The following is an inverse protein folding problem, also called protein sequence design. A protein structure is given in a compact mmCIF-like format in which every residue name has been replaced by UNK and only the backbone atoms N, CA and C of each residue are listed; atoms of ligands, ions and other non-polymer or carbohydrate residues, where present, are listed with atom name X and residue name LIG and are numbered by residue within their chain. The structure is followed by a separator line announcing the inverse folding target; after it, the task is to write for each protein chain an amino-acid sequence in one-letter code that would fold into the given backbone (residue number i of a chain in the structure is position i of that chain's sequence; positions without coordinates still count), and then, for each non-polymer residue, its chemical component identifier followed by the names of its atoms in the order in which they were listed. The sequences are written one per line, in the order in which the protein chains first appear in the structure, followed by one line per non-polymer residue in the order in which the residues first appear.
data_IF_703893623789
#
_entry.id   IF_703893623789
#
_cell.length_a   1.000
_cell.length_b   1.000
_cell.length_c   1.000
_cell.angle_alpha   90.00
_cell.angle_beta   90.00
_cell.angle_gamma   90.00
#
_symmetry.space_group_name_H-M   'P 1'
#
loop_
_entity.id
_entity.type
_entity.pdbx_description
1 polymer ?
#
# COMPACT_ATOMS: atom_id res chain seq x y z
N UNK A 1 -11.88 9.40 -20.05
CA UNK A 1 -11.42 10.70 -19.75
C UNK A 1 -10.18 10.55 -19.40
N UNK A 2 -9.48 9.50 -18.69
CA UNK A 2 -8.44 9.99 -18.27
C UNK A 2 -7.31 9.34 -19.72
N UNK A 3 -7.58 8.68 -20.50
CA UNK A 3 -6.92 8.53 -21.66
C UNK A 3 -6.60 10.11 -22.96
N UNK A 4 -7.82 11.05 -22.81
CA UNK A 4 -7.52 12.47 -23.26
C UNK A 4 -7.28 13.08 -22.65
N UNK A 5 -6.61 13.23 -21.31
CA UNK A 5 -5.29 13.56 -20.45
C UNK A 5 -4.00 13.10 -20.43
N UNK A 6 -4.08 11.93 -20.64
CA UNK A 6 -2.46 11.46 -21.06
C UNK A 6 -2.67 11.59 -22.28
N UNK A 7 -3.10 12.10 -23.45
CA UNK A 7 -3.18 12.38 -24.83
C UNK A 7 -2.87 13.94 -24.67
N UNK A 8 -3.01 14.61 -23.92
CA UNK A 8 -3.01 16.29 -24.24
C UNK A 8 -1.60 16.27 -23.34
N UNK A 9 -1.84 15.68 -22.54
CA UNK A 9 0.01 15.55 -21.38
C UNK A 9 0.86 15.18 -22.40
N UNK A 10 1.09 14.15 -23.38
CA UNK A 10 2.04 14.43 -24.38
C UNK A 10 2.16 15.18 -25.79
N UNK A 11 1.47 15.39 -25.66
CA UNK A 11 1.13 17.23 -26.63
C UNK A 11 1.42 18.30 -25.73
N UNK A 12 1.92 18.30 -24.87
CA UNK A 12 2.03 19.35 -23.77
C UNK A 12 3.49 20.20 -24.13
N UNK A 13 3.68 21.14 -24.42
CA UNK A 13 5.01 21.48 -25.01
C UNK A 13 6.03 22.23 -23.90
N UNK A 14 5.01 22.11 -22.27
CA UNK A 14 5.97 22.50 -21.53
C UNK A 14 6.95 21.09 -20.76
N UNK A 15 7.12 21.44 -19.59
CA UNK A 15 8.11 20.10 -18.73
C UNK A 15 6.82 19.74 -17.65
N UNK A 16 6.33 18.55 -17.59
CA UNK A 16 5.56 18.08 -16.87
C UNK A 16 6.23 17.53 -15.56
N UNK A 17 6.58 18.17 -14.33
CA UNK A 17 6.23 17.05 -13.26
C UNK A 17 5.36 16.43 -12.54
N UNK A 18 4.77 15.43 -12.45
CA UNK A 18 3.64 14.56 -11.79
C UNK A 18 4.21 13.59 -10.79
N UNK A 19 3.31 13.61 -9.48
CA UNK A 19 3.49 11.99 -8.86
C UNK A 19 2.14 10.98 -9.17
N UNK A 20 2.57 9.72 -8.72
CA UNK A 20 1.52 9.15 -9.57
C UNK A 20 1.54 7.72 -9.13
N UNK A 21 0.36 6.64 -8.60
CA UNK A 21 0.73 5.36 -8.65
C UNK A 21 0.02 4.07 -9.20
N UNK A 22 -0.68 4.85 -10.75
CA UNK A 22 -0.82 4.33 -11.51
C UNK A 22 0.25 4.04 -12.81
N UNK A 23 0.79 2.88 -12.83
CA UNK A 23 1.76 2.63 -13.41
C UNK A 23 1.25 2.63 -14.94
N UNK A 24 -0.29 2.64 -15.74
CA UNK A 24 -0.57 2.60 -16.98
C UNK A 24 -0.60 4.13 -17.20
N UNK A 25 -0.77 4.81 -16.18
CA UNK A 25 -0.76 6.56 -16.98
C UNK A 25 1.04 6.71 -16.84
N UNK A 26 1.81 6.35 -15.88
CA UNK A 26 3.05 6.33 -15.38
C UNK A 26 3.68 6.09 -17.12
N UNK A 27 3.35 5.28 -17.78
CA UNK A 27 3.97 4.05 -19.04
C UNK A 27 3.69 4.72 -19.87
N UNK A 28 2.67 5.59 -20.26
CA UNK A 28 1.87 6.59 -21.01
C UNK A 28 2.50 7.81 -21.09
N UNK A 29 2.86 8.39 -20.11
CA UNK A 29 3.49 9.76 -20.24
C UNK A 29 4.47 10.03 -19.62
N UNK A 30 5.11 9.37 -19.13
CA UNK A 30 6.54 9.90 -18.55
C UNK A 30 7.96 9.11 -19.76
N UNK A 31 8.47 9.85 -19.98
CA UNK A 31 10.08 10.06 -20.14
C UNK A 31 10.90 9.83 -19.82
N UNK A 32 10.88 10.41 -18.01
CA UNK A 32 11.87 10.07 -17.31
C UNK A 32 11.27 10.35 -15.91
N UNK A 33 11.89 9.11 -15.23
CA UNK A 33 11.58 9.08 -13.69
C UNK A 33 12.46 9.30 -13.09
N UNK A 34 12.07 10.16 -11.54
CA UNK A 34 12.60 10.31 -10.64
C UNK A 34 12.56 9.90 -9.39
N UNK A 35 13.74 9.10 -9.17
CA UNK A 35 13.24 8.08 -7.70
C UNK A 35 14.13 8.88 -6.33
N UNK A 36 12.86 8.81 -5.61
CA UNK A 36 13.96 9.52 -4.31
C UNK A 36 14.34 8.00 -3.42
N UNK A 37 15.49 8.39 -3.09
CA UNK A 37 16.38 7.20 -2.13
C UNK A 37 17.15 7.81 -1.04
N UNK A 38 17.59 6.80 0.01
CA UNK A 38 17.97 7.43 1.45
C UNK A 38 18.95 8.20 0.91
N UNK A 39 19.68 7.81 -0.17
CA UNK A 39 21.46 8.78 -0.83
C UNK A 39 21.08 9.88 -1.59
N UNK A 40 19.82 9.96 -2.04
CA UNK A 40 19.39 11.26 -2.83
C UNK A 40 18.50 10.85 -4.07
N UNK A 41 19.01 11.22 -5.24
CA UNK A 41 17.97 11.61 -6.21
C UNK A 41 18.79 11.24 -7.08
N UNK A 42 17.75 10.14 -7.95
CA UNK A 42 18.27 9.32 -9.22
C UNK A 42 17.50 9.17 -9.89
N UNK A 43 18.11 9.66 -11.40
CA UNK A 43 17.25 9.72 -12.55
C UNK A 43 17.35 8.42 -13.62
N UNK A 44 16.25 8.24 -13.81
CA UNK A 44 16.26 7.11 -15.12
C UNK A 44 15.36 7.46 -16.27
N UNK A 45 15.93 6.93 -17.27
CA UNK A 45 15.53 7.23 -18.91
C UNK A 45 14.69 6.42 -18.94
N UNK A 46 13.60 7.15 -19.83
CA UNK A 46 12.37 6.13 -20.02
C UNK A 46 11.09 6.02 -19.27
N UNK A 47 10.31 5.33 -19.00
CA UNK A 47 9.18 5.26 -18.68
C UNK A 47 9.19 3.96 -17.15
N UNK A 48 7.98 3.86 -16.67
CA UNK A 48 7.88 2.97 -15.34
C UNK A 48 8.16 2.07 -15.38
N UNK A 49 7.94 0.87 -16.55
CA UNK A 49 8.63 -0.47 -16.57
C UNK A 49 10.03 -0.07 -16.63
N UNK A 50 10.41 0.16 -17.65
CA UNK A 50 11.96 0.55 -18.02
C UNK A 50 12.69 0.51 -16.41
N UNK A 51 12.44 1.99 -16.15
CA UNK A 51 13.01 2.03 -14.49
C UNK A 51 12.55 0.81 -13.50
N UNK A 52 11.77 0.16 -13.53
CA UNK A 52 11.66 -0.82 -12.29
C UNK A 52 12.90 -2.04 -13.05
N UNK A 53 13.09 -2.27 -14.36
CA UNK A 53 14.27 -3.19 -14.54
C UNK A 53 15.25 -2.23 -14.71
N UNK A 54 15.55 -1.10 -14.77
CA UNK A 54 16.64 -0.41 -14.52
C UNK A 54 17.24 -0.68 -12.80
N UNK A 55 16.29 -0.31 -12.15
CA UNK A 55 16.66 -0.01 -10.64
C UNK A 55 17.20 -1.56 -9.83
N UNK A 56 16.05 -2.62 -10.91
CA UNK A 56 16.74 -4.29 -9.95
C UNK A 56 17.70 -4.47 -10.51
N UNK A 57 18.12 -3.87 -12.02
CA UNK A 57 19.82 -4.19 -12.49
C UNK A 57 20.89 -3.56 -11.16
N UNK A 58 20.51 -2.36 -10.78
CA UNK A 58 21.38 -1.47 -9.98
C UNK A 58 21.14 -1.98 -8.69
N UNK A 59 20.15 -2.06 -8.38
CA UNK A 59 19.98 -3.11 -6.53
C UNK A 59 21.32 -3.90 -6.69
N UNK A 60 20.82 -5.20 -7.66
CA UNK A 60 21.54 -6.30 -8.20
C UNK A 60 23.08 -5.75 -8.14
N UNK A 61 23.42 -4.99 -8.68
CA UNK A 61 25.11 -4.65 -9.30
C UNK A 61 25.69 -3.93 -8.01
N UNK A 62 24.65 -3.20 -7.36
CA UNK A 62 24.94 -2.71 -5.63
C UNK A 62 25.37 -3.82 -4.46
N UNK A 63 24.17 -4.77 -4.79
CA UNK A 63 24.41 -5.95 -3.51
C UNK A 63 25.44 -6.89 -3.94
N UNK A 64 26.34 -7.03 -5.43
CA UNK A 64 27.27 -7.81 -5.57
C UNK A 64 28.23 -7.62 -5.17
N UNK A 65 28.80 -5.97 -5.51
CA UNK A 65 29.84 -5.27 -5.05
C UNK A 65 29.62 -5.26 -3.18
N UNK A 66 29.11 -4.95 -2.63
CA UNK A 66 28.68 -4.95 -0.97
C UNK A 66 28.93 -6.15 -0.34
N UNK A 67 28.32 -7.15 -1.01
CA UNK A 67 29.45 -8.39 -1.27
C UNK A 67 30.91 -8.59 -0.39
N UNK A 68 31.00 -8.43 -2.03
CA UNK A 68 32.50 -8.20 -2.60
C UNK A 68 33.56 -7.61 -1.37
N UNK A 69 32.90 -6.85 -1.19
CA UNK A 69 33.66 -5.73 -0.56
C UNK A 69 33.64 -6.09 0.89
N UNK A 70 32.29 -6.77 1.86
CA UNK A 70 32.56 -7.43 2.69
C UNK A 70 33.30 -8.51 2.95
N UNK A 71 33.40 -9.81 2.14
CA UNK A 71 34.37 -10.53 2.02
C UNK A 71 36.41 -10.05 1.96
N UNK A 72 36.20 -8.82 1.34
CA UNK A 72 37.28 -8.65 1.44
C UNK A 72 37.86 -7.39 2.71
N UNK A 73 36.82 -6.95 3.37
CA UNK A 73 36.68 -6.74 4.44
C UNK A 73 36.73 -7.77 5.51
N UNK A 74 36.41 -8.62 6.09
CA UNK A 74 36.27 -10.12 6.43
C UNK A 74 37.95 -10.87 6.27
N UNK A 75 38.42 -10.40 4.97
CA UNK A 75 39.42 -11.32 4.79
C UNK A 75 40.86 -10.47 5.32
N UNK A 76 40.72 -8.69 5.16
CA UNK A 76 41.98 -8.06 5.88
C UNK A 76 41.36 -8.01 7.91
N UNK A 77 40.72 -8.29 8.40
CA UNK A 77 40.80 -8.03 9.32
C UNK A 77 40.83 -9.94 9.96
N UNK A 78 40.50 -10.25 9.91
CA UNK A 78 41.34 -11.38 9.96
C UNK A 78 43.00 -11.94 9.98
N UNK A 79 43.43 -11.25 8.81
CA UNK A 79 44.72 -10.73 8.65
C UNK A 79 45.45 -10.09 9.80
N UNK A 80 44.45 -8.86 10.54
CA UNK A 80 45.13 -7.84 11.43
C UNK A 80 44.74 -8.76 12.82
N UNK A 81 43.99 -9.20 13.11
CA UNK A 81 43.58 -10.41 13.85
C UNK A 81 44.86 -11.33 14.53
N UNK A 82 44.86 -12.16 12.96
CA UNK A 82 45.99 -13.29 13.37
C UNK A 82 47.61 -12.58 13.53
N UNK A 83 48.13 -11.30 13.03
CA UNK A 83 48.99 -10.75 12.51
C UNK A 83 49.56 -9.84 13.75
N UNK A 84 48.47 -9.30 14.47
CA UNK A 84 48.33 -8.18 15.58
C UNK A 84 50.00 -7.92 15.99
N UNK A 85 50.24 -9.18 17.00
CA UNK A 85 51.09 -9.20 17.84
C UNK A 85 52.30 -9.47 17.19
N UNK A 86 52.63 -9.95 15.63
CA UNK A 86 53.90 -10.11 15.31
C UNK A 86 54.57 -8.79 14.69
N UNK A 87 55.64 -8.44 15.53
CA UNK A 87 56.45 -7.37 15.67
C UNK A 87 56.61 -7.12 13.39
N UNK A 88 56.86 -8.27 13.05
CA UNK A 88 57.99 -8.72 11.67
C UNK A 88 56.57 -8.20 10.89
N UNK A 89 55.23 -8.12 10.84
CA UNK A 89 54.07 -7.70 10.41
C UNK A 89 53.31 -6.54 10.57
N UNK A 90 53.96 -6.16 11.82
CA UNK A 90 53.67 -4.53 12.11
C UNK A 90 53.21 -3.53 11.20
N UNK A 91 53.82 -2.78 10.14
CA UNK A 91 53.94 -2.33 9.09
C UNK A 91 52.95 -2.53 7.61
N UNK A 92 52.59 -3.80 8.12
CA UNK A 92 51.63 -4.50 6.89
C UNK A 92 49.88 -4.18 7.88
N UNK A 93 50.22 -4.70 9.27
CA UNK A 93 48.99 -4.35 9.76
C UNK A 93 48.30 -3.31 9.82
N UNK A 94 48.88 -1.97 10.50
CA UNK A 94 48.67 -0.58 10.35
C UNK A 94 48.61 0.04 9.15
N UNK A 95 49.11 -0.62 7.62
CA UNK A 95 48.80 -0.69 6.51
C UNK A 95 47.02 -0.73 6.00
N UNK A 96 46.79 -1.84 6.35
CA UNK A 96 45.51 -2.71 6.17
C UNK A 96 44.59 -2.05 7.53
N UNK A 97 44.76 -1.47 8.69
CA UNK A 97 43.77 -0.56 9.13
C UNK A 97 43.63 0.45 8.82
N UNK A 98 44.45 1.67 8.41
CA UNK A 98 43.92 3.25 7.34
C UNK A 98 43.62 2.90 6.39
N UNK A 99 43.42 1.25 5.69
CA UNK A 99 42.70 1.19 4.23
C UNK A 99 41.03 1.21 4.60
N UNK A 100 41.32 0.15 5.87
CA UNK A 100 39.71 -0.12 5.91
C UNK A 100 38.99 1.10 6.70
N UNK A 101 39.90 1.83 7.14
CA UNK A 101 39.26 3.36 7.75
C UNK A 101 39.10 4.54 6.65
N UNK A 102 39.49 4.37 5.64
CA UNK A 102 39.34 4.91 4.39
C UNK A 102 38.35 4.11 3.49
N UNK A 103 37.83 2.78 3.78
CA UNK A 103 37.11 2.25 2.95
C UNK A 103 35.42 2.65 3.24
N UNK A 104 34.90 3.89 2.27
CA UNK A 104 33.18 3.83 2.68
C UNK A 104 32.91 2.71 2.01
N UNK A 105 31.86 2.32 3.10
CA UNK A 105 30.88 1.17 2.93
C UNK A 105 29.72 1.03 1.97
N UNK A 106 29.62 0.91 0.57
CA UNK A 106 28.62 0.67 -0.23
C UNK A 106 27.19 0.03 0.68
N UNK A 107 26.16 1.50 0.95
CA UNK A 107 24.42 1.37 0.87
C UNK A 107 24.43 0.54 0.09
N UNK A 108 23.62 -0.18 0.28
CA UNK A 108 22.42 -1.64 -0.31
C UNK A 108 21.57 -0.63 -0.11
N UNK A 109 20.55 -0.22 -1.35
CA UNK A 109 19.29 -0.08 -1.17
C UNK A 109 18.27 -0.93 -0.42
N UNK A 110 17.47 -0.27 0.57
CA UNK A 110 16.74 -1.36 1.46
C UNK A 110 15.76 -1.85 0.39
N UNK A 111 15.71 -3.54 0.69
CA UNK A 111 14.19 -3.95 -0.34
C UNK A 111 13.22 -3.63 0.28
N UNK A 112 12.67 -2.65 -0.86
CA UNK A 112 10.61 -2.72 -0.51
C UNK A 112 10.24 -4.07 0.28
N UNK A 113 10.02 -3.90 1.48
CA UNK A 113 9.63 -5.03 2.21
C UNK A 113 8.51 -5.64 1.54
N UNK A 114 8.24 -7.02 0.47
CA UNK A 114 6.69 -7.01 0.15
C UNK A 114 5.98 -7.87 1.26
N UNK A 115 4.82 -7.22 1.44
CA UNK A 115 3.40 -7.17 2.30
C UNK A 115 2.91 -8.35 1.76
N UNK A 116 3.40 -9.81 2.32
CA UNK A 116 3.33 -11.18 2.35
C UNK A 116 2.11 -11.03 3.52
N UNK A 117 0.91 -11.28 3.20
CA UNK A 117 -0.10 -11.84 4.13
C UNK A 117 -1.17 -12.37 3.82
N UNK A 118 -1.56 -13.66 4.41
CA UNK A 118 -2.52 -14.46 3.82
C UNK A 118 -3.88 -14.35 4.88
N UNK A 119 -4.87 -13.86 4.05
CA UNK A 119 -6.42 -13.62 4.34
C UNK A 119 -6.83 -14.98 5.24
N UNK A 120 -7.48 -14.41 6.15
CA UNK A 120 -8.37 -15.48 6.74
C UNK A 120 -9.35 -15.74 5.89
N UNK A 121 -10.05 -16.58 5.66
CA UNK A 121 -10.89 -16.75 4.57
C UNK A 121 -12.21 -16.52 5.41
N UNK A 122 -12.99 -16.07 4.76
CA UNK A 122 -14.09 -15.22 5.70
C UNK A 122 -15.04 -16.57 5.64
N UNK A 123 -15.97 -16.33 6.84
CA UNK A 123 -17.29 -17.72 6.80
C UNK A 123 -18.12 -17.40 5.46
N UNK A 124 -18.51 -18.98 5.64
CA UNK A 124 -19.25 -18.81 4.34
C UNK A 124 -21.11 -17.72 4.81
N UNK A 125 -21.01 -17.28 3.79
CA UNK A 125 -22.70 -16.75 3.76
C UNK A 125 -23.63 -17.28 3.07
N UNK A 126 -24.42 -17.26 3.27
CA UNK A 126 -25.72 -17.61 2.41
C UNK A 126 -25.37 -18.14 1.13
N UNK A 127 -26.61 -18.45 0.12
CA UNK A 127 -26.70 -17.94 -1.18
C UNK A 127 -26.87 -16.63 -1.94
N UNK A 128 -28.11 -15.86 -1.19
CA UNK A 128 -28.16 -14.52 -1.69
C UNK A 128 -27.39 -13.96 -0.49
N UNK A 129 -26.51 -12.49 -0.91
CA UNK A 129 -25.94 -12.00 0.16
C UNK A 129 -26.48 -10.38 0.31
N UNK A 130 -27.41 -9.85 -0.70
CA UNK A 130 -27.60 -8.70 -0.55
C UNK A 130 -29.03 -8.25 -1.47
N UNK A 131 -29.68 -8.13 -1.15
CA UNK A 131 -30.95 -7.47 -2.09
C UNK A 131 -31.75 -6.50 -1.57
N UNK A 132 -31.93 -5.28 -2.79
CA UNK A 132 -32.51 -4.16 -2.59
C UNK A 132 -33.97 -4.46 -3.25
N UNK A 133 -35.28 -4.11 -2.77
CA UNK A 133 -36.41 -3.74 -3.47
C UNK A 133 -37.17 -2.99 -3.33
N UNK A 134 -37.34 -2.33 -4.24
CA UNK A 134 -37.97 -0.90 -4.83
C UNK A 134 -37.16 0.42 -4.09
N UNK A 135 -36.01 0.22 -3.90
CA UNK A 135 -35.30 1.32 -3.48
C UNK A 135 -35.50 2.85 -3.97
N UNK A 136 -36.13 3.89 -3.50
CA UNK A 136 -36.26 4.95 -4.15
C UNK A 136 -34.97 6.04 -3.13
N UNK A 137 -34.20 6.67 -3.63
CA UNK A 137 -33.11 7.63 -3.40
C UNK A 137 -32.95 8.90 -4.17
N UNK A 138 -33.02 10.04 -3.47
CA UNK A 138 -32.73 11.59 -4.09
C UNK A 138 -31.74 12.27 -3.30
N UNK A 139 -31.33 13.68 -3.66
CA UNK A 139 -30.66 14.45 -3.15
C UNK A 139 -31.56 15.62 -3.36
N UNK A 140 -32.49 16.10 -2.46
CA UNK A 140 -33.56 17.66 -2.94
C UNK A 140 -34.04 16.62 -3.62
N UNK A 141 -34.37 17.58 -5.07
CA UNK A 141 -35.24 17.18 -6.53
C UNK A 141 -34.25 16.48 -7.45
N UNK A 142 -32.98 16.44 -7.16
CA UNK A 142 -32.78 15.11 -8.06
C UNK A 142 -32.58 13.90 -7.31
N UNK A 143 -33.16 12.86 -8.12
CA UNK A 143 -33.65 11.79 -8.10
C UNK A 143 -32.91 11.00 -8.49
N UNK A 144 -32.02 10.09 -7.86
CA UNK A 144 -31.06 9.03 -8.19
C UNK A 144 -31.76 7.23 -8.44
N UNK A 145 -32.21 7.20 -7.64
CA UNK A 145 -33.10 5.99 -7.78
C UNK A 145 -34.48 6.20 -7.54
N UNK A 146 -35.26 5.71 -8.34
CA UNK A 146 -37.19 5.56 -8.30
C UNK A 146 -37.59 4.46 -7.74
N UNK A 147 -37.21 3.18 -8.40
CA UNK A 147 -37.51 1.73 -8.43
C UNK A 147 -36.49 0.49 -8.30
N UNK A 148 -35.20 1.22 -7.61
CA UNK A 148 -34.07 0.20 -7.66
C UNK A 148 -34.37 -1.41 -7.28
N UNK A 149 -34.03 -2.35 -8.15
CA UNK A 149 -34.37 -3.87 -7.51
C UNK A 149 -32.52 -4.27 -7.99
N UNK A 150 -32.20 -5.20 -7.17
CA UNK A 150 -30.73 -5.45 -7.54
C UNK A 150 -30.88 -6.83 -6.16
N UNK A 151 -30.23 -7.86 -6.36
CA UNK A 151 -29.84 -8.98 -6.25
C UNK A 151 -28.45 -9.41 -6.61
N UNK A 152 -27.48 -9.42 -5.23
CA UNK A 152 -26.21 -9.99 -5.66
C UNK A 152 -26.14 -11.55 -4.78
N UNK A 153 -25.36 -12.40 -5.61
CA UNK A 153 -24.98 -13.90 -4.58
C UNK A 153 -23.66 -14.10 -4.39
N UNK A 154 -23.72 -15.09 -3.78
CA UNK A 154 -22.01 -15.42 -3.47
C UNK A 154 -21.34 -15.76 -4.50
N UNK A 155 -20.80 -15.18 -4.71
CA UNK A 155 -19.24 -15.80 -6.06
C UNK A 155 -19.72 -15.01 -7.01
N UNK A 156 -20.74 -13.58 -6.91
CA UNK A 156 -20.34 -12.63 -7.81
C UNK A 156 -19.17 -11.82 -7.91
N UNK A 157 -18.68 -11.32 -9.32
CA UNK A 157 -17.02 -10.46 -9.27
C UNK A 157 -18.36 -9.14 -10.18
N UNK A 158 -19.46 -8.19 -9.48
CA UNK A 158 -19.49 -7.73 -10.01
C UNK A 158 -19.04 -6.15 -10.33
N UNK A 159 -19.32 -4.87 -11.26
CA UNK A 159 -18.62 -3.79 -12.17
C UNK A 159 -19.77 -3.08 -11.91
N UNK A 160 -19.36 -1.91 -11.15
CA UNK A 160 -20.45 -0.65 -11.20
C UNK A 160 -19.88 0.48 -12.53
N UNK A 161 -20.86 0.33 -13.54
CA UNK A 161 -20.19 1.15 -14.46
C UNK A 161 -21.27 2.27 -14.58
N UNK A 162 -20.60 3.70 -15.01
CA UNK A 162 -21.86 4.98 -15.38
C UNK A 162 -20.69 5.93 -15.35
N UNK A 163 -21.47 7.22 -16.36
CA UNK A 163 -21.38 8.55 -15.91
C UNK A 163 -20.82 8.98 -14.66
N UNK A 164 -19.94 10.07 -14.56
CA UNK A 164 -19.41 10.27 -13.43
C UNK A 164 -20.91 11.29 -12.76
N UNK A 165 -21.25 10.80 -11.44
CA UNK A 165 -22.42 11.45 -10.90
C UNK A 165 -23.81 10.49 -11.48
N UNK A 166 -23.64 9.50 -11.73
CA UNK A 166 -24.62 8.35 -12.12
C UNK A 166 -25.10 7.60 -11.16
N UNK A 167 -24.50 8.02 -9.97
CA UNK A 167 -25.40 7.58 -8.47
C UNK A 167 -24.59 6.17 -7.71
N UNK A 168 -23.10 6.05 -8.36
CA UNK A 168 -22.15 4.46 -8.51
C UNK A 168 -21.93 4.46 -6.76
N UNK A 169 -21.83 5.70 -6.18
CA UNK A 169 -21.10 5.77 -4.77
C UNK A 169 -22.12 5.99 -3.90
N UNK A 170 -23.55 6.52 -4.59
CA UNK A 170 -24.77 6.17 -4.00
C UNK A 170 -25.25 5.10 -3.84
N UNK A 171 -25.38 4.18 -4.60
CA UNK A 171 -25.52 2.75 -4.31
C UNK A 171 -24.45 1.95 -3.89
N UNK A 172 -23.46 2.15 -3.80
CA UNK A 172 -22.34 1.51 -2.66
C UNK A 172 -22.86 1.52 -1.69
N UNK A 173 -22.90 2.85 -1.05
CA UNK A 173 -22.88 3.17 0.46
C UNK A 173 -24.48 3.05 1.14
N UNK A 174 -25.53 3.04 -0.04
CA UNK A 174 -27.08 2.52 0.09
C UNK A 174 -26.55 0.75 0.26
N UNK A 175 -25.90 -0.28 -0.32
CA UNK A 175 -25.67 -1.57 -0.26
C UNK A 175 -24.51 -1.62 1.21
N UNK A 176 -23.48 -0.93 1.92
CA UNK A 176 -23.22 -0.76 3.06
C UNK A 176 -23.57 -0.32 3.98
N UNK A 177 -24.88 0.12 4.24
CA UNK A 177 -25.80 0.67 4.95
C UNK A 177 -25.85 2.12 6.20
N UNK A 178 -24.42 2.84 4.83
CA UNK A 178 -24.35 3.78 5.46
C UNK A 178 -24.71 5.10 5.06
N UNK A 179 -25.78 4.86 3.94
CA UNK A 179 -26.93 5.85 3.39
C UNK A 179 -28.01 5.49 3.30
N UNK A 180 -28.88 6.14 4.37
CA UNK A 180 -30.51 6.29 4.18
C UNK A 180 -31.15 6.41 2.72
N UNK A 181 -32.28 5.22 2.73
CA UNK A 181 -33.02 5.83 1.18
C UNK A 181 -34.22 6.12 1.91
N UNK A 182 -35.17 6.63 0.98
CA UNK A 182 -37.04 7.01 1.13
C UNK A 182 -37.78 5.98 1.24
N UNK A 183 -37.31 4.71 0.45
CA UNK A 183 -38.36 3.95 0.42
C UNK A 183 -37.78 2.99 0.02
N UNK A 184 -38.20 1.39 -0.04
CA UNK A 184 -38.02 0.13 -0.13
C UNK A 184 -37.55 -0.73 0.88
N UNK A 185 -36.61 -1.49 0.55
CA UNK A 185 -35.83 -2.29 1.53
C UNK A 185 -34.60 -2.82 1.12
N UNK A 186 -33.32 -2.56 2.12
CA UNK A 186 -32.71 -3.07 2.11
C UNK A 186 -32.46 -4.69 3.21
N UNK A 187 -32.19 -5.71 2.25
CA UNK A 187 -31.99 -7.26 3.10
C UNK A 187 -30.75 -7.70 2.97
N UNK A 188 -29.84 -7.83 3.76
CA UNK A 188 -28.71 -8.87 4.22
C UNK A 188 -28.91 -10.34 3.93
N UNK A 189 -28.51 -10.86 3.54
CA UNK A 189 -28.37 -12.35 3.72
C UNK A 189 -28.06 -13.18 4.75
N UNK A 190 -27.96 -14.32 5.07
CA UNK A 190 -27.86 -15.19 6.09
C UNK A 190 -25.97 -15.03 6.49
N UNK A 191 -25.43 -14.60 7.32
CA UNK A 191 -24.09 -14.95 7.55
C UNK A 191 -23.32 -13.94 7.13
N UNK A 192 -23.90 -12.81 6.59
CA UNK A 192 -23.07 -11.90 5.23
C UNK A 192 -22.35 -10.99 6.43
N UNK A 193 -21.49 -10.81 6.27
CA UNK A 193 -20.46 -9.73 7.28
C UNK A 193 -19.95 -8.63 5.61
N UNK A 194 -20.29 -7.45 5.65
CA UNK A 194 -20.05 -6.67 4.53
C UNK A 194 -19.02 -5.22 4.89
N UNK A 195 -17.77 -5.45 4.32
CA UNK A 195 -16.93 -4.69 4.25
C UNK A 195 -17.07 -3.72 3.33
N UNK A 196 -16.90 -1.91 3.39
CA UNK A 196 -17.09 -0.68 2.67
C UNK A 196 -16.32 0.02 2.49
N UNK A 197 -15.08 -0.27 1.22
CA UNK A 197 -14.22 0.81 1.30
C UNK A 197 -14.49 2.13 -0.08
N UNK A 198 -14.12 3.15 0.78
CA UNK A 198 -14.11 4.32 0.11
C UNK A 198 -13.38 4.95 -0.15
N UNK A 199 -12.77 5.80 -1.13
CA UNK A 199 -11.71 6.37 -0.99
C UNK A 199 -11.76 7.62 0.03
N UNK A 200 -12.00 8.04 1.12
CA UNK A 200 -12.07 8.78 1.83
C UNK A 200 -11.53 7.84 3.53
N UNK A 201 -11.04 6.71 3.46
CA UNK A 201 -11.06 5.49 4.74
C UNK A 201 -9.99 6.01 4.93
N UNK A 202 -9.33 6.97 4.93
CA UNK A 202 -7.95 7.76 5.58
C UNK A 202 -8.74 8.93 6.86
N UNK A 203 -9.93 9.60 6.14
CA UNK A 203 -10.48 10.29 7.15
C UNK A 203 -11.69 10.16 8.15
N UNK A 204 -11.95 8.43 7.86
CA UNK A 204 -12.51 7.54 9.01
C UNK A 204 -11.56 7.02 9.94
N UNK A 205 -10.01 7.45 10.30
CA UNK A 205 -9.30 7.41 10.70
C UNK A 205 -9.09 8.30 12.09
N UNK A 206 -9.22 7.84 13.15
CA UNK A 206 -9.00 8.88 14.28
C UNK A 206 -7.91 9.51 14.52
N UNK A 207 -7.38 10.74 14.31
CA UNK A 207 -5.88 10.85 14.59
C UNK A 207 -5.46 10.95 15.75
N UNK A 208 -6.26 10.74 16.73
CA UNK A 208 -6.24 10.88 18.10
C UNK A 208 -5.64 9.45 18.57
N UNK A 209 -6.32 8.21 17.77
CA UNK A 209 -5.85 6.82 18.21
C UNK A 209 -3.52 6.52 17.96
N UNK A 210 -3.30 5.70 18.33
CA UNK A 210 -2.27 4.81 17.64
C UNK A 210 -2.77 4.31 16.91
N UNK A 211 -2.19 3.48 16.33
CA UNK A 211 -2.16 2.70 14.83
C UNK A 211 -2.94 1.33 15.61
N UNK A 212 -2.02 0.86 16.76
CA UNK A 212 -2.79 -0.12 17.46
C UNK A 212 -3.83 -0.50 17.86
N UNK A 213 -3.99 1.16 18.56
CA UNK A 213 -5.46 1.19 19.11
C UNK A 213 -6.61 1.42 18.11
N UNK A 214 -6.54 2.25 17.03
CA UNK A 214 -7.01 1.97 15.51
C UNK A 214 -7.99 0.79 15.41
N UNK A 215 -6.66 -0.40 15.29
CA UNK A 215 -7.09 -1.71 14.70
C UNK A 215 -8.13 -2.76 15.74
N UNK A 216 -7.58 -2.34 16.83
CA UNK A 216 -7.82 -2.65 18.66
C UNK A 216 -9.50 -1.95 18.28
N UNK A 217 -9.91 -1.03 18.14
CA UNK A 217 -11.50 -0.50 18.17
C UNK A 217 -11.95 -1.68 16.72
N UNK A 218 -11.59 -2.00 16.04
CA UNK A 218 -12.43 -2.72 15.08
C UNK A 218 -12.89 -4.40 15.71
N UNK A 219 -11.18 -4.92 16.05
CA UNK A 219 -11.72 -5.92 16.22
C UNK A 219 -11.11 -6.44 18.34
N UNK A 220 -11.91 -5.64 18.89
CA UNK A 220 -11.52 -5.87 20.68
C UNK A 220 -12.01 -7.42 21.10
N UNK A 221 -12.17 -8.33 20.36
CA UNK A 221 -11.89 -9.59 20.60
C UNK A 221 -10.54 -10.10 20.10
N UNK A 222 -9.65 -9.16 19.23
CA UNK A 222 -8.56 -9.98 19.25
C UNK A 222 -7.48 -10.02 19.74
N UNK A 223 -6.50 -10.71 19.90
CA UNK A 223 -5.47 -10.51 20.52
C UNK A 223 -4.39 -9.97 20.25
N UNK A 224 -3.55 -8.90 21.24
CA UNK A 224 -2.68 -8.13 20.70
C UNK A 224 -1.59 -8.60 19.87
N UNK A 225 -0.96 -9.76 20.34
CA UNK A 225 -0.32 -10.25 19.52
C UNK A 225 -0.38 -10.50 17.84
N UNK A 226 -2.04 -11.33 17.48
CA UNK A 226 -2.73 -11.19 16.03
C UNK A 226 -2.49 -9.67 15.31
N UNK A 227 -3.15 -8.42 16.60
CA UNK A 227 -2.89 -7.47 15.97
C UNK A 227 -1.43 -7.08 15.10
N UNK A 228 -0.68 -7.23 16.36
CA UNK A 228 0.58 -7.00 15.80
C UNK A 228 1.39 -7.48 15.01
N UNK A 229 1.26 -8.84 14.96
CA UNK A 229 1.16 -9.66 13.53
C UNK A 229 0.94 -9.26 12.27
N UNK A 230 -0.62 -8.41 12.50
CA UNK A 230 -1.30 -8.12 11.10
C UNK A 230 -0.62 -6.52 10.90
N UNK A 231 -0.12 -5.57 11.90
CA UNK A 231 0.45 -4.82 11.47
C UNK A 231 1.78 -4.82 11.00
N UNK A 232 2.78 -5.81 11.50
CA UNK A 232 4.32 -6.23 10.60
C UNK A 232 3.86 -6.84 9.75
N UNK A 233 2.85 -7.57 9.17
CA UNK A 233 2.63 -7.60 8.17
C UNK A 233 2.54 -6.14 6.85
N UNK A 234 2.31 -5.46 7.41
CA UNK A 234 1.62 -4.23 6.39
C UNK A 234 3.18 -2.74 6.92
N UNK A 235 4.00 -3.41 7.09
CA UNK A 235 5.54 -2.68 7.33
C UNK A 235 5.34 -1.98 8.75
N UNK A 236 4.27 -2.02 9.44
CA UNK A 236 4.47 -1.49 10.89
C UNK A 236 4.84 -2.32 12.09
N UNK A 237 6.25 -1.66 12.60
CA UNK A 237 7.15 -3.03 13.36
C UNK A 237 7.79 -2.40 14.76
N UNK A 238 7.86 -2.80 15.45
CA UNK A 238 8.41 -2.11 16.99
C UNK A 238 7.73 -1.04 17.48
N UNK A 239 8.02 -0.01 17.72
CA UNK A 239 7.62 0.99 17.78
C UNK A 239 6.61 2.14 17.21
N UNK A 240 6.23 1.31 15.84
CA UNK A 240 5.67 1.99 14.83
C UNK A 240 4.58 2.31 15.17
N UNK A 241 3.84 0.77 15.92
CA UNK A 241 2.16 0.41 16.17
C UNK A 241 2.00 1.24 16.87
N UNK A 242 2.68 2.10 17.87
CA UNK A 242 2.54 2.85 18.65
C UNK A 242 2.26 4.52 18.57
N UNK A 243 2.91 4.81 17.43
CA UNK A 243 2.50 6.12 16.56
C UNK A 243 1.30 6.25 16.53
N UNK A 244 0.94 7.88 16.64
CA UNK A 244 -0.64 8.60 16.51
C UNK A 244 -0.51 8.33 14.80
N UNK A 245 -1.73 8.19 14.10
CA UNK A 245 -2.10 8.73 13.08
C UNK A 245 -2.25 9.75 12.49
N UNK A 246 -2.66 10.75 13.75
CA UNK A 246 -2.02 11.99 13.00
C UNK A 246 -0.38 13.03 12.53
N UNK A 247 0.37 11.90 12.40
CA UNK A 247 1.62 11.87 12.54
C UNK A 247 2.25 11.23 11.10
N UNK A 248 1.36 10.28 10.68
CA UNK A 248 1.24 9.48 9.47
C UNK A 248 1.03 10.17 8.57
N UNK A 249 2.04 9.42 7.35
CA UNK A 249 2.29 9.80 5.91
C UNK A 249 0.52 9.41 5.43
N UNK A 250 0.44 9.76 3.98
CA UNK A 250 -0.88 9.59 3.27
C UNK A 250 -0.50 8.09 2.56
N UNK A 251 1.02 7.55 2.36
CA UNK A 251 0.90 6.08 2.55
C UNK A 251 0.89 5.36 3.67
N UNK A 252 1.46 5.57 4.70
CA UNK A 252 0.58 4.91 5.96
C UNK A 252 -0.44 4.87 6.12
N UNK A 253 -1.07 6.03 6.10
CA UNK A 253 -2.58 5.84 6.45
C UNK A 253 -3.20 4.92 5.35
N UNK A 254 -2.81 4.88 4.14
CA UNK A 254 -3.89 3.79 3.46
C UNK A 254 -3.13 2.53 3.90
N UNK A 255 -1.81 2.34 4.47
CA UNK A 255 -1.91 1.02 4.62
C UNK A 255 -2.60 0.46 6.23
N UNK A 256 -2.35 1.80 7.14
CA UNK A 256 -3.48 0.92 7.70
C UNK A 256 -4.69 1.08 7.86
N UNK A 257 -5.65 2.46 6.80
CA UNK A 257 -6.93 1.22 6.53
C UNK A 257 -7.41 0.43 6.26
N UNK A 258 -6.41 -0.22 5.41
CA UNK A 258 -6.60 -1.50 4.59
C UNK A 258 -6.05 -2.59 5.85
N UNK A 259 -5.20 -2.49 6.84
CA UNK A 259 -5.01 -3.65 7.79
C UNK A 259 -6.00 -3.26 8.86
N UNK A 260 -6.83 -2.49 9.00
CA UNK A 260 -7.68 -2.31 9.62
C UNK A 260 -9.18 -3.02 9.56
N UNK A 261 -9.09 -2.66 8.15
CA UNK A 261 -10.31 -3.70 7.34
C UNK A 261 -10.37 -4.80 6.98
N UNK A 262 -8.80 -5.45 7.04
CA UNK A 262 -8.93 -6.94 7.35
C UNK A 262 -8.82 -7.41 8.31
N UNK A 263 -8.12 -6.89 9.54
CA UNK A 263 -8.86 -7.28 10.89
C UNK A 263 -9.71 -8.03 10.79
N UNK A 264 -11.06 -7.68 10.49
CA UNK A 264 -12.55 -8.58 10.55
C UNK A 264 -12.68 -9.15 9.08
N UNK A 265 -12.49 -10.18 8.51
CA UNK A 265 -12.75 -10.80 7.26
C UNK A 265 -14.09 -11.09 6.78
N UNK A 266 -14.31 -9.88 5.53
CA UNK A 266 -15.55 -9.71 5.40
C UNK A 266 -15.75 -10.60 4.22
N UNK A 267 -17.12 -10.98 4.07
CA UNK A 267 -17.53 -12.60 2.58
C UNK A 267 -18.38 -11.52 1.95
N UNK A 268 -18.17 -10.00 2.08
CA UNK A 268 -19.05 -8.97 0.83
C UNK A 268 -18.03 -7.83 0.81
N UNK A 269 -17.33 -7.64 -0.52
CA UNK A 269 -16.72 -6.27 -0.02
C UNK A 269 -17.30 -5.55 -1.29
N UNK A 270 -17.39 -4.39 -0.73
CA UNK A 270 -17.88 -3.22 -1.83
C UNK A 270 -16.65 -2.22 -1.64
N UNK A 271 -16.46 -1.92 -3.10
CA UNK A 271 -14.95 -1.43 -3.29
C UNK A 271 -15.47 0.26 -4.13
N UNK A 272 -15.27 1.47 -3.61
CA UNK A 272 -15.87 2.63 -4.02
C UNK A 272 -14.36 3.00 -3.92
N UNK A 273 -14.04 3.73 -5.41
CA UNK A 273 -12.92 4.05 -6.46
C UNK A 273 -12.59 5.64 -5.65
#
# INVERSE_FOLDING_TARGET
TQRWFENYLKRYHGAVLATSHDRAFLNNVASKIISLEDDGVIFYSGNYDSYVLARAKDVETRQATARRQELTISRQMRFIERFRAKNTKASQVQSRIKQLEKTERITVPRSTKKIHFNFSEPPRSGRVVIELKHVAKSYGQHVVYRDLNLVLERGDRAALVGINGAGKTTLLRMLAGVLPFESGQRIIGHNVTTAYFAQYYIESLNPDNTIIEELRGVAPDETEQRLRGLLGAFLFSGDDVTKNISVLSGGEKTRIAIARMLTRPANFLLLDE
#
